data_IF_575633978066
#
_entry.id   IF_575633978066
#
_cell.length_a   1.000
_cell.length_b   1.000
_cell.length_c   1.000
_cell.angle_alpha   90.00
_cell.angle_beta   90.00
_cell.angle_gamma   90.00
#
_symmetry.space_group_name_H-M   'P 1'
#
loop_
_entity.id
_entity.type
_entity.pdbx_description
1 polymer ?
#
# COMPACT_ATOMS: atom_id res chain seq x y z
N UNK A 1 -3.16 -2.90 11.63
CA UNK A 1 -3.77 -1.95 11.49
C UNK A 1 -3.53 -0.59 10.07
N UNK A 2 -4.41 -0.12 9.51
CA UNK A 2 -3.89 1.18 8.83
C UNK A 2 -2.66 2.09 9.11
N UNK A 3 -3.28 2.85 9.90
CA UNK A 3 -2.13 3.62 11.12
C UNK A 3 -0.55 2.95 11.31
N UNK A 4 -0.69 1.40 11.81
CA UNK A 4 0.51 1.15 11.92
C UNK A 4 1.67 0.76 11.10
N UNK A 5 0.58 0.49 10.01
CA UNK A 5 1.29 0.14 8.35
C UNK A 5 1.87 1.08 7.31
N UNK A 6 0.58 2.09 7.70
CA UNK A 6 1.70 3.29 7.11
C UNK A 6 2.66 4.16 7.75
N UNK A 7 2.32 3.78 9.02
CA UNK A 7 3.77 3.89 9.63
C UNK A 7 4.61 3.29 9.85
N UNK A 8 4.87 2.08 9.42
CA UNK A 8 6.16 1.59 9.17
C UNK A 8 6.86 1.91 7.60
N UNK A 9 5.84 2.01 6.81
CA UNK A 9 5.96 2.52 5.70
C UNK A 9 6.46 3.82 5.48
N UNK A 10 6.13 4.54 6.05
CA UNK A 10 6.95 5.60 5.95
C UNK A 10 8.31 5.87 6.87
N UNK A 11 8.52 5.14 7.58
CA UNK A 11 10.23 5.03 8.71
C UNK A 11 10.95 4.06 7.45
N UNK A 12 10.45 3.76 6.98
CA UNK A 12 11.15 2.67 6.04
C UNK A 12 11.78 3.43 4.65
N UNK A 13 10.69 4.18 4.01
CA UNK A 13 11.02 5.04 3.02
C UNK A 13 11.79 5.92 3.69
N UNK A 14 11.50 7.20 4.50
CA UNK A 14 12.35 8.18 4.84
C UNK A 14 13.62 7.87 5.50
N UNK A 15 13.58 6.60 6.23
CA UNK A 15 14.93 6.46 6.74
C UNK A 15 15.55 5.81 5.56
N UNK A 16 15.71 5.27 4.59
CA UNK A 16 16.10 4.84 3.62
C UNK A 16 17.04 5.62 2.95
N UNK A 17 15.82 7.23 2.86
CA UNK A 17 16.28 7.89 1.99
C UNK A 17 17.38 8.77 2.85
N UNK A 18 17.32 8.97 3.96
CA UNK A 18 18.36 9.65 4.71
C UNK A 18 19.21 9.16 5.09
N UNK A 19 19.56 7.55 5.00
CA UNK A 19 20.83 6.88 5.16
C UNK A 19 21.34 6.71 4.12
N UNK A 20 20.92 6.48 2.90
CA UNK A 20 21.73 6.43 1.21
C UNK A 20 22.52 8.71 1.56
N UNK A 21 21.50 9.37 1.28
CA UNK A 21 22.21 10.19 1.77
C UNK A 21 23.08 10.76 2.53
N UNK A 22 23.39 10.12 4.01
CA UNK A 22 24.24 10.19 4.40
C UNK A 22 25.56 9.45 4.09
N UNK A 23 25.70 8.01 3.38
CA UNK A 23 26.55 7.40 3.12
C UNK A 23 26.79 8.01 1.33
N UNK A 24 26.33 8.99 0.82
CA UNK A 24 26.74 9.87 -0.30
C UNK A 24 26.10 8.92 -1.82
N UNK A 25 24.78 7.99 -1.13
CA UNK A 25 24.80 7.13 -1.95
C UNK A 25 23.50 7.88 -3.51
N UNK A 26 23.82 7.43 -4.60
CA UNK A 26 22.10 8.20 -5.03
C UNK A 26 20.91 7.55 -4.60
N UNK A 27 20.23 8.58 -4.67
CA UNK A 27 18.54 8.03 -4.26
C UNK A 27 18.06 6.47 -5.07
N UNK A 28 17.55 5.63 -3.79
CA UNK A 28 17.28 4.70 -4.79
C UNK A 28 16.50 4.58 -5.62
N UNK A 29 16.43 4.34 -6.83
CA UNK A 29 15.87 4.47 -8.11
C UNK A 29 14.36 4.39 -7.88
N UNK A 30 13.50 5.18 -8.33
CA UNK A 30 11.96 5.47 -7.94
C UNK A 30 11.23 4.07 -8.36
N UNK A 31 11.94 3.49 -9.64
CA UNK A 31 11.06 1.99 -9.72
C UNK A 31 10.92 0.87 -8.82
N UNK A 32 11.92 0.74 -8.35
CA UNK A 32 10.88 -0.22 -7.40
C UNK A 32 10.11 0.18 -6.43
N UNK A 33 10.04 1.30 -6.17
CA UNK A 33 9.18 1.94 -5.31
C UNK A 33 7.97 2.11 -6.46
N UNK A 34 8.08 2.43 -7.72
CA UNK A 34 6.78 2.08 -8.32
C UNK A 34 6.12 1.28 -8.92
N UNK A 35 7.30 0.63 -8.91
CA UNK A 35 6.71 -1.08 -9.09
C UNK A 35 5.77 -1.80 -7.56
N UNK A 36 6.30 -1.19 -7.07
CA UNK A 36 5.46 -1.52 -5.29
C UNK A 36 4.04 -1.25 -5.25
N UNK A 37 3.73 -0.28 -5.45
CA UNK A 37 2.79 1.11 -5.89
C UNK A 37 1.75 0.73 -6.30
N UNK A 38 2.16 0.13 -7.88
CA UNK A 38 1.37 0.11 -8.78
C UNK A 38 1.10 -1.67 -8.93
N UNK A 39 1.87 -2.39 -8.43
CA UNK A 39 1.62 -3.72 -7.62
C UNK A 39 0.43 -3.56 -6.32
N UNK A 40 0.35 -2.83 -5.54
CA UNK A 40 -0.28 -2.59 -4.96
C UNK A 40 -1.74 -2.43 -4.89
N UNK A 41 -1.81 -1.79 -6.08
CA UNK A 41 -2.91 -0.51 -6.71
C UNK A 41 -4.00 -1.95 -7.17
N UNK A 42 -2.87 -2.54 -8.07
CA UNK A 42 -3.55 -3.89 -8.60
C UNK A 42 -4.71 -5.13 -7.85
N UNK A 43 -3.72 -5.31 -7.13
CA UNK A 43 -3.92 -5.78 -5.68
C UNK A 43 -5.37 -4.81 -4.88
N UNK A 44 -5.19 -4.24 -4.83
CA UNK A 44 -6.39 -3.30 -3.95
C UNK A 44 -8.10 -2.81 -4.44
N UNK A 45 -7.48 -3.41 -6.56
CA UNK A 45 -8.41 -2.99 -7.34
C UNK A 45 -9.27 -4.04 -7.59
N UNK A 46 -8.42 -5.40 -7.00
CA UNK A 46 -9.29 -6.67 -7.25
C UNK A 46 -9.95 -7.02 -6.08
N UNK A 47 -9.55 -6.46 -4.97
CA UNK A 47 -10.45 -6.40 -3.70
C UNK A 47 -11.62 -5.46 -4.09
N UNK A 48 -11.95 -4.16 -4.49
CA UNK A 48 -12.95 -3.50 -4.79
C UNK A 48 -13.91 -4.24 -5.73
N UNK A 49 -13.17 -4.97 -6.58
CA UNK A 49 -14.06 -5.74 -7.78
C UNK A 49 -14.80 -7.07 -7.14
N UNK A 50 -13.57 -7.73 -6.27
CA UNK A 50 -14.38 -9.28 -5.56
C UNK A 50 -15.74 -8.56 -4.41
N UNK A 51 -15.20 -7.37 -4.21
CA UNK A 51 -16.30 -6.78 -3.05
C UNK A 51 -17.70 -6.59 -3.58
N UNK A 52 -17.36 -5.55 -4.70
CA UNK A 52 -18.53 -5.39 -5.47
C UNK A 52 -19.70 -6.40 -6.09
N UNK A 53 -18.77 -7.82 -6.42
CA UNK A 53 -18.87 -8.93 -6.92
C UNK A 53 -19.70 -9.56 -6.01
N UNK A 54 -19.80 -9.68 -4.34
CA UNK A 54 -20.50 -10.45 -3.44
C UNK A 54 -21.37 -9.40 -3.03
N UNK A 55 -21.35 -8.34 -3.11
CA UNK A 55 -22.66 -7.20 -3.10
C UNK A 55 -24.14 -8.11 -3.85
N UNK A 56 -23.75 -8.57 -5.23
CA UNK A 56 -24.48 -9.24 -5.84
C UNK A 56 -25.04 -10.64 -5.19
N UNK A 57 -26.76 -10.70 -5.59
CA UNK A 57 -27.79 -11.19 -5.37
C UNK A 57 -27.35 -13.37 -6.05
N UNK A 58 -25.99 -13.76 -6.21
CA UNK A 58 -25.71 -14.56 -7.59
C UNK A 58 -26.01 -16.06 -6.83
N UNK A 59 -25.80 -17.01 -7.56
CA UNK A 59 -26.22 -18.34 -6.82
C UNK A 59 -24.83 -18.71 -6.44
N UNK A 60 -24.59 -20.16 -5.59
CA UNK A 60 -22.88 -20.03 -4.63
C UNK A 60 -21.83 -20.60 -6.19
N UNK A 61 -22.60 -21.46 -7.16
CA UNK A 61 -21.35 -21.60 -8.43
C UNK A 61 -21.21 -20.52 -8.84
N UNK A 62 -22.01 -19.76 -9.29
CA UNK A 62 -21.56 -18.76 -10.28
C UNK A 62 -20.87 -17.65 -9.69
N UNK A 63 -20.71 -17.83 -8.63
CA UNK A 63 -20.38 -17.05 -7.46
C UNK A 63 -18.90 -17.09 -7.56
N UNK A 64 -18.40 -18.70 -6.87
CA UNK A 64 -16.94 -19.03 -7.37
C UNK A 64 -16.82 -18.66 -8.34
N UNK A 65 -16.89 -18.93 -9.77
CA UNK A 65 -16.98 -18.91 -11.19
C UNK A 65 -16.24 -17.21 -11.24
N UNK A 66 -17.33 -16.64 -11.33
CA UNK A 66 -16.98 -15.17 -10.96
C UNK A 66 -15.69 -14.88 -10.18
N UNK A 67 -15.59 -15.27 -9.22
CA UNK A 67 -14.16 -15.01 -8.45
C UNK A 67 -13.00 -15.35 -8.91
N UNK A 68 -12.65 -16.60 -9.20
CA UNK A 68 -11.69 -17.35 -10.05
C UNK A 68 -11.23 -16.41 -11.53
N UNK A 69 -12.50 -16.00 -12.13
CA UNK A 69 -12.25 -14.74 -12.95
C UNK A 69 -11.67 -13.97 -13.31
N UNK A 70 -12.11 -12.87 -11.43
CA UNK A 70 -11.61 -11.89 -10.92
C UNK A 70 -9.63 -11.71 -10.68
N UNK A 71 -9.32 -13.22 -10.19
CA UNK A 71 -8.20 -13.76 -10.29
C UNK A 71 -7.50 -13.57 -11.36
N UNK A 72 -8.10 -14.32 -12.17
CA UNK A 72 -7.31 -14.27 -14.03
C UNK A 72 -7.08 -13.23 -14.17
N UNK A 73 -7.90 -12.16 -13.91
CA UNK A 73 -7.68 -11.06 -14.58
C UNK A 73 -6.80 -10.32 -13.99
N UNK A 74 -6.44 -10.45 -12.21
CA UNK A 74 -5.67 -9.89 -11.49
C UNK A 74 -3.91 -10.28 -12.43
N UNK A 75 -3.79 -12.01 -12.43
CA UNK A 75 -2.86 -12.18 -13.13
C UNK A 75 -2.43 -11.80 -14.45
N UNK A 76 -3.81 -11.41 -15.50
CA UNK A 76 -3.71 -10.69 -16.67
C UNK A 76 -2.51 -8.82 -16.64
N UNK A 77 -3.45 -8.42 -15.40
CA UNK A 77 -3.31 -7.03 -15.49
C UNK A 77 -1.66 -7.13 -15.04
N UNK A 78 -1.32 -8.00 -14.07
CA UNK A 78 0.40 -7.89 -13.40
C UNK A 78 0.93 -8.36 -14.42
N UNK A 79 0.87 -9.18 -15.74
CA UNK A 79 1.55 -9.52 -16.59
C UNK A 79 1.86 -8.02 -17.67
N UNK A 80 0.94 -7.31 -17.71
CA UNK A 80 0.84 -6.25 -18.84
C UNK A 80 1.26 -5.46 -17.91
N UNK A 81 1.38 -5.07 -17.04
CA UNK A 81 2.21 -4.10 -16.04
C UNK A 81 3.37 -4.42 -15.70
N UNK A 82 3.93 -6.16 -15.93
CA UNK A 82 5.73 -6.54 -16.00
C UNK A 82 6.11 -6.28 -17.17
N UNK A 83 5.35 -7.04 -18.01
CA UNK A 83 6.16 -7.05 -19.67
C UNK A 83 6.19 -5.90 -20.08
N UNK A 84 5.67 -4.48 -20.09
CA UNK A 84 5.50 -3.17 -21.08
C UNK A 84 6.09 -2.29 -19.71
N UNK A 85 6.06 -1.97 -18.59
CA UNK A 85 6.40 -0.95 -17.67
C UNK A 85 7.56 -1.42 -16.35
N UNK A 86 7.80 -2.43 -16.41
CA UNK A 86 8.66 -2.97 -15.49
C UNK A 86 10.42 -3.50 -16.29
N UNK A 87 9.91 -3.41 -17.43
CA UNK A 87 11.56 -4.20 -18.46
C UNK A 87 11.11 -5.68 -17.83
N UNK A 88 10.27 -6.69 -17.81
CA UNK A 88 10.27 -7.55 -17.50
C UNK A 88 10.50 -8.14 -15.44
N UNK A 89 10.48 -7.32 -14.90
CA UNK A 89 11.48 -7.14 -13.62
C UNK A 89 10.16 -8.40 -12.88
N UNK A 90 10.36 -9.71 -12.64
CA UNK A 90 9.73 -10.66 -12.16
C UNK A 90 9.38 -10.64 -10.50
N UNK A 91 10.10 -9.87 -10.17
CA UNK A 91 9.86 -9.77 -8.36
C UNK A 91 8.33 -10.00 -7.76
N UNK A 92 6.88 -10.37 -8.28
CA UNK A 92 6.19 -10.67 -7.65
C UNK A 92 5.44 -12.12 -8.58
N UNK A 93 6.16 -12.65 -9.61
CA UNK A 93 5.32 -13.59 -9.91
C UNK A 93 5.54 -14.85 -9.25
N UNK A 94 6.28 -14.85 -8.29
CA UNK A 94 5.89 -16.16 -7.16
C UNK A 94 4.43 -15.81 -6.53
N UNK A 95 4.35 -14.52 -5.61
CA UNK A 95 3.17 -14.42 -5.14
C UNK A 95 1.82 -14.39 -6.14
N UNK A 96 2.04 -13.82 -7.51
CA UNK A 96 0.71 -13.81 -8.35
C UNK A 96 0.18 -14.83 -8.98
N UNK A 97 1.37 -15.94 -9.01
CA UNK A 97 1.09 -18.10 -9.72
C UNK A 97 0.84 -18.38 -8.84
N UNK A 98 0.95 -18.41 -7.37
CA UNK A 98 0.62 -18.91 -5.84
C UNK A 98 -0.74 -19.16 -6.28
N UNK A 99 -1.18 -19.99 -4.85
CA UNK A 99 -2.96 -20.47 -4.71
C UNK A 99 -3.61 -19.20 -4.70
N UNK A 100 -4.65 -18.72 -4.99
CA UNK A 100 -5.48 -17.27 -4.85
C UNK A 100 -6.33 -17.65 -4.58
N UNK A 101 -6.82 -16.85 -2.64
CA UNK A 101 -8.22 -16.45 -2.58
C UNK A 101 -7.96 -15.20 -1.21
N UNK A 102 -8.91 -15.27 -0.51
CA UNK A 102 -9.30 -14.10 -0.62
C UNK A 102 -8.13 -13.52 0.98
N UNK A 103 -7.81 -14.36 1.49
CA UNK A 103 -7.04 -14.23 2.69
C UNK A 103 -5.75 -13.89 2.61
N UNK A 104 -4.97 -14.16 0.79
CA UNK A 104 -3.88 -13.54 0.74
C UNK A 104 -4.03 -11.68 -0.45
N UNK A 105 -4.85 -11.60 -0.46
CA UNK A 105 -5.47 -10.23 -0.85
C UNK A 105 -5.23 -9.16 0.80
N UNK A 106 -5.49 -9.90 1.45
CA UNK A 106 -5.54 -9.47 3.15
C UNK A 106 -4.26 -7.76 3.81
N UNK A 107 -3.36 -8.61 3.10
CA UNK A 107 -1.93 -7.86 3.85
C UNK A 107 -1.89 -6.41 2.94
N UNK A 108 -2.68 -6.06 1.70
CA UNK A 108 -2.15 -5.32 1.02
C UNK A 108 -3.34 -4.18 1.07
N UNK A 109 -4.08 -4.23 1.94
CA UNK A 109 -5.84 -3.85 2.30
C UNK A 109 -5.46 -2.18 2.53
N UNK A 110 -4.54 -1.94 3.06
CA UNK A 110 -4.22 -0.20 4.02
C UNK A 110 -2.97 0.39 4.02
N UNK A 111 -1.87 -0.15 2.96
CA UNK A 111 -0.52 -0.09 3.58
C UNK A 111 0.11 1.39 3.74
N UNK A 112 -0.43 1.64 2.77
CA UNK A 112 -0.18 3.63 2.48
C UNK A 112 -1.03 4.24 2.44
N UNK A 113 -1.84 4.41 2.85
CA UNK A 113 -3.21 5.32 2.60
C UNK A 113 -2.75 6.92 3.34
N UNK A 114 -2.16 6.51 4.62
CA UNK A 114 -1.59 7.10 5.56
C UNK A 114 -0.01 7.95 5.10
N UNK A 115 0.40 7.16 4.65
CA UNK A 115 2.08 8.01 4.31
C UNK A 115 2.35 9.11 4.09
N UNK A 116 0.97 9.93 3.31
CA UNK A 116 1.16 11.07 2.91
C UNK A 116 0.90 11.76 3.95
N UNK A 117 0.56 11.16 5.19
CA UNK A 117 0.13 12.21 6.46
C UNK A 117 0.67 12.05 7.08
N UNK A 118 1.93 10.55 7.05
CA UNK A 118 3.09 10.83 7.84
C UNK A 118 4.27 11.75 7.51
N UNK A 119 4.22 11.83 5.90
CA UNK A 119 4.99 13.17 5.34
C UNK A 119 4.78 14.19 5.67
N UNK A 120 3.19 14.81 5.95
CA UNK A 120 3.53 16.05 6.01
C UNK A 120 4.04 16.18 7.50
N UNK A 121 3.38 15.38 8.70
CA UNK A 121 4.30 15.52 9.71
C UNK A 121 5.50 15.69 10.07
N UNK A 122 5.78 14.94 9.87
CA UNK A 122 7.60 14.69 9.47
C UNK A 122 7.97 16.01 9.34
N UNK A 123 7.69 16.43 7.98
CA UNK A 123 8.25 18.00 7.74
C UNK A 123 7.48 18.93 8.71
N UNK A 124 6.50 18.97 8.94
CA UNK A 124 5.86 19.75 10.47
C UNK A 124 6.56 19.71 11.52
N UNK A 125 7.36 18.48 11.81
CA UNK A 125 8.42 18.03 12.85
C UNK A 125 9.65 18.76 12.46
N UNK A 126 9.75 19.71 11.89
CA UNK A 126 11.23 19.65 11.23
C UNK A 126 12.49 18.80 10.27
N UNK A 127 11.95 17.46 10.20
CA UNK A 127 12.66 16.51 9.61
C UNK A 127 12.70 15.67 11.03
N UNK A 128 12.62 16.35 12.35
CA UNK A 128 13.42 15.97 13.31
C UNK A 128 12.57 14.72 14.05
N UNK A 129 13.44 13.67 13.89
CA UNK A 129 13.06 12.20 14.32
C UNK A 129 12.05 12.07 15.77
N UNK A 130 12.92 12.54 17.09
CA UNK A 130 12.50 12.42 18.52
C UNK A 130 10.81 13.35 18.52
N UNK A 131 10.71 14.20 17.67
CA UNK A 131 9.50 15.79 17.34
C UNK A 131 8.47 14.88 16.98
N UNK A 132 9.17 14.09 15.73
CA UNK A 132 8.07 12.80 14.84
C UNK A 132 7.27 11.81 15.90
N UNK A 133 8.28 11.42 16.41
CA UNK A 133 7.76 10.32 17.04
C UNK A 133 7.04 10.74 18.08
N UNK A 134 7.02 12.06 18.75
CA UNK A 134 6.18 12.19 20.02
C UNK A 134 4.81 12.39 19.02
N UNK A 135 4.60 13.13 18.31
CA UNK A 135 3.69 13.60 17.18
C UNK A 135 2.47 12.35 17.24
N UNK A 136 3.29 11.12 16.67
CA UNK A 136 2.85 10.04 15.98
C UNK A 136 2.43 8.97 17.46
N UNK A 137 2.91 9.19 18.74
CA UNK A 137 2.86 8.79 19.75
C UNK A 137 1.02 9.22 20.16
N UNK A 138 0.94 10.64 19.90
CA UNK A 138 -0.16 11.19 20.66
C UNK A 138 -1.14 11.01 19.45
N UNK A 139 -0.67 10.75 18.14
CA UNK A 139 -2.26 10.12 17.36
C UNK A 139 -2.72 8.77 17.27
N UNK A 140 -1.37 8.07 18.24
CA UNK A 140 -1.18 6.38 18.34
C UNK A 140 -2.38 6.90 19.48
N UNK A 141 -2.40 7.65 20.29
CA UNK A 141 -3.83 7.28 21.47
C UNK A 141 -4.69 7.68 21.42
N UNK A 142 -5.28 8.37 19.99
CA UNK A 142 -6.60 8.93 20.00
C UNK A 142 -7.43 7.79 19.31
N UNK A 143 -8.39 7.60 19.57
CA UNK A 143 -10.11 6.63 19.06
C UNK A 143 -9.92 6.77 17.64
N UNK A 144 -10.54 5.83 17.43
CA UNK A 144 -10.51 5.28 15.69
C UNK A 144 -10.57 6.13 14.74
N UNK A 145 -12.26 7.08 15.19
CA UNK A 145 -12.32 7.73 14.34
C UNK A 145 -11.72 9.06 14.37
N UNK A 146 -11.44 9.81 15.37
CA UNK A 146 -10.41 11.47 15.61
C UNK A 146 -9.23 10.89 15.15
N UNK A 147 -8.09 9.54 15.29
CA UNK A 147 -7.90 9.55 14.60
C UNK A 147 -7.94 9.21 13.02
N UNK A 148 -8.50 8.63 12.68
CA UNK A 148 -8.69 8.92 10.98
C UNK A 148 -8.89 10.51 10.73
N UNK A 149 -9.41 11.13 11.24
CA UNK A 149 -10.21 12.73 11.01
C UNK A 149 -8.56 13.40 11.08
N UNK A 150 -8.09 13.03 12.08
CA UNK A 150 -6.25 14.02 12.27
C UNK A 150 -5.44 13.30 10.92
N UNK A 151 -5.42 12.51 10.66
CA UNK A 151 -4.42 12.05 9.55
C UNK A 151 -4.88 12.47 8.59
N UNK A 152 -6.31 12.17 8.27
CA UNK A 152 -7.13 13.33 6.63
C UNK A 152 -6.48 14.57 6.42
N UNK A 153 -6.47 15.11 7.94
CA UNK A 153 -6.49 16.70 7.91
C UNK A 153 -4.78 16.85 7.48
N UNK A 154 -4.13 16.08 8.13
CA UNK A 154 -2.54 15.64 7.55
C UNK A 154 -2.07 15.93 5.97
N UNK A 155 -2.47 14.47 5.56
CA UNK A 155 -2.79 14.30 4.04
C UNK A 155 -3.12 15.55 2.68
N UNK A 156 -4.04 16.53 3.97
CA UNK A 156 -4.79 17.54 2.81
C UNK A 156 -3.18 18.70 3.30
N UNK A 157 -2.57 18.45 4.11
CA UNK A 157 -1.32 19.42 4.76
C UNK A 157 -0.24 19.02 3.55
N UNK A 158 -0.08 17.82 3.03
CA UNK A 158 1.21 17.51 2.68
C UNK A 158 1.18 18.06 1.08
#
# INVERSE_FOLDING_TARGET
TEFNESFASFVEQQGTRQWRTYQGLPPSGSAGLEQREQFMGLVLDTRKRLQQLYAQPLPAAEMRQRKAAEFERLRREYRQLRDHQWAGNNRYDLWINSPMNNAKLLPFGLYDQWVPAFAALFKHSGGDWQVFYAEVEKLGKLPLLQRRAALQQWTTRA
#
